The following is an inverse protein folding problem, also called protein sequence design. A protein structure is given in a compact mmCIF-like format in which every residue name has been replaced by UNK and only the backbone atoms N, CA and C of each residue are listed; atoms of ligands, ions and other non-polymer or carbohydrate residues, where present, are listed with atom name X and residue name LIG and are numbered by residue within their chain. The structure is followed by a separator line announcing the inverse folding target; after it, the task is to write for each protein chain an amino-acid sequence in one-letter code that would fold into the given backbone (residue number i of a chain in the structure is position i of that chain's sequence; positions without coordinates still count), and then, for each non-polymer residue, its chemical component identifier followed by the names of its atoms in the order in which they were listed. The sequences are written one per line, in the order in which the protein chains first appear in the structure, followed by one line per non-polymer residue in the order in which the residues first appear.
data_IF_592566036455
#
_entry.id   IF_592566036455
#
_cell.length_a   1.000
_cell.length_b   1.000
_cell.length_c   1.000
_cell.angle_alpha   90.00
_cell.angle_beta   90.00
_cell.angle_gamma   90.00
#
_symmetry.space_group_name_H-M   'P 1'
#
loop_
_entity.id
_entity.type
_entity.pdbx_description
1 polymer ?
#
# COMPACT_ATOMS: atom_id res chain seq x y z
N UNK A 1 -14.51 -12.55 3.27
CA UNK A 1 -14.13 -10.94 1.81
C UNK A 1 -12.78 -11.47 1.85
N UNK A 2 -12.06 -11.23 0.64
CA UNK A 2 -10.89 -11.29 0.24
C UNK A 2 -9.88 -10.29 0.27
N UNK A 3 -8.97 -10.15 1.17
CA UNK A 3 -8.36 -8.97 0.48
C UNK A 3 -6.94 -9.50 0.24
N UNK A 4 -6.49 -8.21 -0.69
CA UNK A 4 -5.08 -8.45 -0.79
C UNK A 4 -4.53 -6.96 -0.75
N UNK A 5 -3.13 -7.11 -0.27
CA UNK A 5 -2.26 -5.72 -0.16
C UNK A 5 -1.32 -5.68 -1.07
N UNK A 6 -0.89 -5.14 -1.94
CA UNK A 6 0.31 -4.74 -2.75
C UNK A 6 0.97 -3.22 -2.45
N UNK A 7 2.04 -3.81 -2.03
CA UNK A 7 2.91 -3.23 -1.08
C UNK A 7 4.19 -2.73 -2.33
N UNK A 8 5.13 -1.59 -2.45
CA UNK A 8 6.11 -1.38 -2.73
C UNK A 8 7.41 -1.03 -1.52
N UNK A 9 7.77 -1.77 -1.26
CA UNK A 9 9.07 -1.01 -0.34
C UNK A 9 10.60 -1.25 -0.24
N UNK A 10 11.44 -0.14 0.00
CA UNK A 10 12.83 0.27 -0.52
C UNK A 10 13.60 -0.62 0.95
N UNK A 11 13.36 0.09 2.26
CA UNK A 11 13.65 -0.79 3.36
C UNK A 11 13.08 -1.39 4.69
N UNK A 12 11.68 -2.19 4.06
CA UNK A 12 10.95 -2.78 4.81
C UNK A 12 9.88 -1.66 5.53
N UNK A 13 9.87 -0.64 5.99
CA UNK A 13 9.05 0.05 6.64
C UNK A 13 7.60 0.05 6.02
N UNK A 14 7.48 0.35 4.84
CA UNK A 14 6.00 0.34 4.03
C UNK A 14 5.51 -1.55 4.25
N UNK A 15 6.91 -2.28 4.07
CA UNK A 15 6.00 -3.73 3.86
C UNK A 15 5.58 -3.69 5.60
N UNK A 16 6.52 -3.22 6.85
CA UNK A 16 5.98 -3.27 8.01
C UNK A 16 3.92 -2.55 8.32
N UNK A 17 4.17 -1.39 7.14
CA UNK A 17 3.17 -0.89 7.62
C UNK A 17 2.12 -1.80 7.45
N UNK A 18 2.06 -2.38 5.59
CA UNK A 18 1.35 -3.60 4.80
C UNK A 18 0.81 -5.01 5.82
N UNK A 19 1.84 -5.16 6.94
CA UNK A 19 2.04 -6.50 8.09
C UNK A 19 0.75 -6.00 8.24
N UNK A 20 1.34 -4.91 9.14
CA UNK A 20 -0.11 -4.19 10.09
C UNK A 20 -1.42 -3.86 10.01
N UNK A 21 -1.39 -3.44 8.51
CA UNK A 21 -2.95 -3.23 7.95
C UNK A 21 -3.41 -4.42 7.75
N UNK A 22 -2.84 -5.87 7.42
CA UNK A 22 -3.07 -6.99 7.46
C UNK A 22 -3.65 -7.72 8.55
N UNK A 23 -2.73 -7.46 9.62
CA UNK A 23 -3.26 -7.84 11.16
C UNK A 23 -4.70 -7.30 11.73
N UNK A 24 -5.07 -5.57 11.32
CA UNK A 24 -6.37 -5.13 11.14
C UNK A 24 -7.50 -5.87 10.43
N UNK A 25 -7.01 -6.30 9.35
CA UNK A 25 -8.11 -6.99 8.55
C UNK A 25 -8.30 -8.80 8.80
N UNK A 26 -7.59 -8.99 9.68
CA UNK A 26 -7.56 -10.80 9.40
C UNK A 26 -8.95 -11.09 10.59
N UNK A 27 -9.63 -10.40 11.15
CA UNK A 27 -10.80 -11.40 11.95
C UNK A 27 -12.07 -11.46 10.69
N UNK A 28 -11.36 -10.26 10.01
CA UNK A 28 -12.99 -9.90 8.51
C UNK A 28 -12.49 -10.71 7.29
N UNK A 29 -11.35 -10.80 6.79
CA UNK A 29 -11.15 -11.34 5.47
C UNK A 29 -9.78 -12.43 5.62
N UNK A 30 -9.77 -13.04 4.53
CA UNK A 30 -8.46 -13.50 4.11
C UNK A 30 -7.56 -12.67 3.58
N UNK A 31 -6.27 -12.75 4.26
CA UNK A 31 -5.68 -11.56 3.37
C UNK A 31 -4.51 -12.06 3.04
N UNK A 32 -3.93 -11.28 1.88
CA UNK A 32 -2.41 -11.73 1.66
C UNK A 32 -1.61 -9.94 1.23
N UNK A 33 -0.48 -10.16 2.00
CA UNK A 33 0.28 -9.39 1.78
C UNK A 33 1.23 -9.44 0.72
N UNK A 34 1.64 -8.89 -0.92
CA UNK A 34 2.09 -9.01 -1.84
C UNK A 34 3.14 -7.93 -2.51
N UNK A 35 4.45 -7.92 -2.75
CA UNK A 35 5.36 -7.41 -3.30
C UNK A 35 5.08 -6.78 -4.36
N UNK A 36 4.54 -5.58 -4.89
CA UNK A 36 4.51 -4.66 -6.40
C UNK A 36 5.34 -5.93 -7.33
N UNK A 37 6.22 -6.48 -7.31
CA UNK A 37 7.17 -7.41 -8.32
C UNK A 37 6.29 -8.59 -8.63
N UNK A 38 5.47 -8.84 -7.78
CA UNK A 38 5.09 -10.41 -7.67
C UNK A 38 3.22 -10.06 -7.77
N UNK A 39 2.62 -8.82 -7.72
CA UNK A 39 1.20 -9.02 -8.15
C UNK A 39 0.98 -8.69 -9.49
N UNK A 40 0.08 -9.85 -9.91
CA UNK A 40 -0.26 -10.39 -11.33
C UNK A 40 -1.79 -9.77 -11.25
N UNK A 41 -2.10 -9.35 -12.55
CA UNK A 41 -4.16 -9.93 -12.00
C UNK A 41 -4.45 -11.16 -12.21
N UNK A 42 -4.05 -12.46 -11.75
CA UNK A 42 -4.35 -13.75 -11.62
C UNK A 42 -4.52 -13.32 -9.85
N UNK A 43 -3.64 -12.71 -8.97
CA UNK A 43 -3.33 -13.06 -7.68
C UNK A 43 -4.72 -11.46 -7.34
N UNK A 44 -4.87 -10.61 -8.11
CA UNK A 44 -5.97 -9.85 -8.11
C UNK A 44 -7.67 -10.01 -8.37
N UNK A 45 -7.45 -11.60 -9.08
CA UNK A 45 -9.06 -11.49 -9.18
C UNK A 45 -9.45 -12.50 -8.04
N UNK A 46 -10.93 -11.72 -8.22
CA UNK A 46 -11.81 -12.21 -6.87
C UNK A 46 -11.61 -11.65 -5.60
N UNK A 47 -10.75 -10.42 -5.65
CA UNK A 47 -10.38 -9.62 -4.19
C UNK A 47 -11.69 -8.29 -4.29
N UNK A 48 -11.94 -8.80 -2.98
CA UNK A 48 -13.11 -8.02 -2.92
C UNK A 48 -12.51 -6.59 -2.35
N UNK A 49 -11.38 -6.63 -1.72
CA UNK A 49 -10.97 -5.14 -1.50
C UNK A 49 -9.26 -4.94 -2.00
N UNK A 50 -8.78 -4.28 -2.51
CA UNK A 50 -7.32 -4.06 -2.83
C UNK A 50 -6.59 -3.28 -2.19
N UNK A 51 -5.61 -2.96 -1.34
CA UNK A 51 -5.12 -1.89 -0.66
C UNK A 51 -3.71 -2.03 -0.73
N UNK A 52 -3.33 -0.67 -1.46
CA UNK A 52 -1.83 -0.31 -2.49
C UNK A 52 -1.39 0.90 -1.50
N UNK A 53 0.39 0.07 -1.68
CA UNK A 53 1.15 1.12 -0.64
C UNK A 53 2.30 1.29 -1.08
N UNK A 54 2.90 2.34 -1.16
CA UNK A 54 4.53 2.45 -1.55
C UNK A 54 4.90 3.93 -0.54
N UNK A 55 6.35 3.93 -0.68
CA UNK A 55 6.61 5.15 -0.49
C UNK A 55 6.89 6.04 -0.97
N UNK A 56 6.71 7.61 -0.32
CA UNK A 56 6.74 8.84 -0.79
C UNK A 56 8.21 9.26 -1.65
N UNK A 57 8.52 9.02 -2.06
CA UNK A 57 9.63 9.37 -3.32
C UNK A 57 9.55 11.06 -3.58
N UNK A 58 10.43 11.82 -3.29
CA UNK A 58 10.34 13.37 -3.78
C UNK A 58 8.82 13.93 -4.10
N UNK A 59 8.21 13.73 -2.68
CA UNK A 59 6.66 13.88 -3.04
C UNK A 59 5.85 13.07 -3.88
N UNK A 60 5.79 12.49 -4.50
CA UNK A 60 5.49 11.30 -5.38
C UNK A 60 5.92 9.58 -4.92
N UNK A 61 4.80 8.98 -5.82
CA UNK A 61 5.03 8.07 -5.87
C UNK A 61 6.62 7.56 -6.54
N UNK A 62 7.37 6.86 -6.19
CA UNK A 62 8.74 6.56 -6.47
C UNK A 62 8.67 6.13 -8.03
N UNK A 63 9.61 6.28 -8.75
CA UNK A 63 10.53 6.00 -9.86
C UNK A 63 11.77 5.61 -10.20
N UNK A 64 11.92 4.87 -11.18
CA UNK A 64 13.52 3.94 -11.47
C UNK A 64 14.39 4.78 -10.67
N UNK A 65 14.55 6.51 -11.49
CA UNK A 65 15.81 7.35 -11.19
C UNK A 65 15.65 7.03 -9.72
N UNK A 66 14.18 7.22 -8.83
CA UNK A 66 14.22 7.97 -7.51
C UNK A 66 14.57 5.81 -6.34
N UNK A 67 14.59 5.19 -7.66
CA UNK A 67 14.80 3.55 -6.55
C UNK A 67 16.33 3.34 -6.64
N UNK A 68 16.90 3.98 -8.11
CA UNK A 68 18.01 3.27 -8.20
C UNK A 68 18.91 4.49 -7.20
N UNK A 69 18.83 5.70 -6.71
CA UNK A 69 19.37 6.80 -5.67
C UNK A 69 19.30 6.23 -4.23
N UNK A 70 17.97 5.75 -3.99
CA UNK A 70 17.56 4.66 -2.86
C UNK A 70 18.81 3.53 -2.79
N UNK A 71 19.11 2.60 -3.86
CA UNK A 71 20.02 1.50 -3.91
C UNK A 71 21.66 2.10 -3.42
N UNK A 72 21.46 3.47 -4.42
CA UNK A 72 23.09 3.72 -3.76
C UNK A 72 23.24 5.00 -2.60
N UNK A 73 22.33 4.83 -1.69
CA UNK A 73 22.46 5.28 -0.70
C UNK A 73 22.70 4.03 0.68
N UNK A 74 21.90 3.07 0.26
CA UNK A 74 22.33 2.08 0.96
C UNK A 74 23.46 1.11 0.69
N UNK A 75 24.02 1.50 -0.50
CA UNK A 75 25.38 0.62 -0.49
C UNK A 75 26.71 2.03 0.03
N UNK A 76 26.29 2.72 0.58
CA UNK A 76 27.39 3.78 1.26
C UNK A 76 28.17 3.31 2.51
N UNK A 77 29.31 3.20 2.40
CA UNK A 77 30.24 2.78 3.59
C UNK A 77 29.57 3.38 4.81
N UNK A 78 29.35 2.34 6.02
CA UNK A 78 28.77 2.83 7.00
C UNK A 78 27.43 2.99 7.01
N UNK A 79 26.58 2.85 5.93
CA UNK A 79 24.49 2.56 5.96
C UNK A 79 24.61 1.22 6.38
N UNK A 80 23.63 1.53 7.95
CA UNK A 80 22.79 0.48 8.47
C UNK A 80 21.92 0.06 7.86
N UNK A 81 21.49 0.48 6.33
CA UNK A 81 20.02 0.11 5.48
C UNK A 81 20.24 -1.07 5.13
N UNK A 82 19.29 -1.94 4.93
CA UNK A 82 19.11 -3.30 3.88
C UNK A 82 18.44 -2.94 2.80
N UNK A 83 18.51 -3.30 1.67
CA UNK A 83 17.38 -3.05 0.78
C UNK A 83 17.06 -4.31 0.62
N UNK A 84 14.92 -4.10 0.41
CA UNK A 84 14.17 -5.35 0.26
C UNK A 84 14.68 -5.60 -0.96
N UNK A 85 14.30 -7.07 -1.08
CA UNK A 85 15.16 -8.09 -2.57
C UNK A 85 14.31 -7.53 -3.80
N UNK A 86 14.92 -7.16 -4.64
CA UNK A 86 13.95 -6.58 -6.27
C UNK A 86 13.63 -5.56 -5.73
N UNK A 87 13.70 -4.45 -5.10
CA UNK A 87 13.05 -2.84 -4.71
C UNK A 87 13.87 -2.16 -5.51
N UNK A 88 15.13 -2.09 -6.46
CA UNK A 88 15.65 -1.56 -7.19
C UNK A 88 15.23 -1.85 -8.56
N UNK A 89 15.26 -2.68 -9.03
CA UNK A 89 14.88 -3.60 -10.09
C UNK A 89 14.03 -3.86 -11.03
N UNK A 90 12.49 -4.14 -9.82
CA UNK A 90 11.44 -4.41 -10.58
C UNK A 90 10.81 -3.21 -10.44
N UNK A 91 9.28 -3.17 -11.46
CA UNK A 91 8.39 -2.28 -10.88
C UNK A 91 8.10 -1.77 -9.82
N UNK A 92 7.90 -0.45 -9.39
CA UNK A 92 7.41 -0.05 -8.35
C UNK A 92 5.53 0.19 -8.71
N UNK A 93 5.13 0.62 -7.50
CA UNK A 93 3.74 1.03 -7.33
C UNK A 93 2.94 1.94 -9.01
N UNK A 94 3.90 2.74 -9.21
CA UNK A 94 3.89 3.54 -10.38
C UNK A 94 3.56 2.75 -11.50
N UNK A 95 4.67 1.76 -11.83
CA UNK A 95 4.37 1.18 -13.05
C UNK A 95 3.06 0.28 -13.22
N UNK A 96 3.11 -0.47 -12.11
CA UNK A 96 2.36 -1.40 -12.04
C UNK A 96 0.98 -1.37 -11.65
N UNK A 97 0.91 0.37 -11.74
CA UNK A 97 -0.64 0.47 -11.67
C UNK A 97 -1.49 0.96 -12.76
N UNK A 98 -0.16 1.72 -13.83
CA UNK A 98 -0.32 1.45 -14.84
C UNK A 98 -0.62 1.06 -15.96
N UNK A 99 0.25 -0.64 -16.01
CA UNK A 99 0.08 -1.78 -16.35
C UNK A 99 -1.63 -2.42 -15.61
N UNK A 100 -1.89 -2.04 -14.85
CA UNK A 100 -3.27 -2.55 -13.97
C UNK A 100 -4.91 -2.81 -14.80
N UNK A 101 -5.45 -3.70 -15.11
CA UNK A 101 -6.60 -3.43 -15.87
C UNK A 101 -7.98 -3.07 -14.95
N UNK A 102 -8.50 -3.31 -15.33
CA UNK A 102 -10.02 -2.86 -14.48
C UNK A 102 -10.24 -3.91 -13.38
N UNK A 103 -10.36 -3.02 -12.14
CA UNK A 103 -10.71 -3.92 -10.72
C UNK A 103 -11.92 -3.37 -10.82
N UNK A 104 -12.63 -4.68 -10.37
CA UNK A 104 -13.85 -4.44 -9.45
C UNK A 104 -14.50 -4.76 -8.38
N UNK A 105 -13.37 -4.23 -7.34
CA UNK A 105 -13.39 -4.41 -5.78
C UNK A 105 -13.13 -3.02 -5.60
N UNK A 106 -13.48 -2.90 -3.92
CA UNK A 106 -12.60 -1.50 -3.17
C UNK A 106 -11.54 -1.44 -3.07
N UNK A 107 -11.15 -0.27 -3.23
CA UNK A 107 -9.92 0.35 -3.01
C UNK A 107 -9.02 0.54 -2.10
N UNK A 108 -8.60 0.75 -1.33
CA UNK A 108 -7.75 1.64 -0.80
C UNK A 108 -6.24 2.03 -0.76
N UNK A 109 -5.55 3.58 -0.28
CA UNK A 109 -4.26 3.62 -0.57
C UNK A 109 -3.47 4.45 1.02
N UNK A 110 -2.36 3.82 0.64
CA UNK A 110 -1.69 4.17 1.75
C UNK A 110 0.08 4.52 1.60
N UNK A 111 0.38 5.30 1.78
CA UNK A 111 2.39 5.34 1.94
C UNK A 111 2.87 5.72 3.27
N UNK A 112 4.08 5.48 2.87
CA UNK A 112 5.26 6.00 3.91
C UNK A 112 6.09 7.10 3.81
N UNK A 113 6.14 8.18 4.65
CA UNK A 113 7.05 9.50 4.28
C UNK A 113 7.38 9.93 5.29
N UNK A 114 8.47 10.86 5.28
CA UNK A 114 9.18 11.79 6.63
C UNK A 114 8.22 12.95 7.23
N UNK A 115 8.10 12.72 8.39
CA UNK A 115 7.65 13.64 9.12
C UNK A 115 7.46 15.12 8.58
N UNK A 116 6.35 15.59 8.58
CA UNK A 116 6.75 17.01 7.87
C UNK A 116 5.40 17.26 7.34
N UNK A 117 5.13 18.56 7.21
CA UNK A 117 4.17 18.88 6.53
C UNK A 117 3.95 18.42 5.34
N UNK A 118 2.67 17.58 4.66
CA UNK A 118 2.20 17.05 3.76
C UNK A 118 3.03 17.84 2.29
N UNK A 119 2.89 19.51 2.56
CA UNK A 119 3.30 20.49 1.05
C UNK A 119 4.66 20.26 0.97
N UNK A 120 5.23 19.75 1.64
CA UNK A 120 6.95 19.72 2.01
C UNK A 120 7.50 18.31 1.96
N UNK A 121 6.78 17.49 2.03
CA UNK A 121 6.83 16.25 1.74
C UNK A 121 6.53 15.32 0.92
N UNK A 122 5.37 15.70 0.63
CA UNK A 122 4.40 14.76 -0.19
C UNK A 122 3.46 13.83 0.01
N UNK A 123 2.30 13.03 -0.55
CA UNK A 123 1.53 12.21 -0.49
C UNK A 123 1.35 10.87 -1.54
N UNK A 124 2.15 9.84 -1.97
CA UNK A 124 2.09 9.19 -2.67
C UNK A 124 0.59 8.54 -2.50
N UNK A 125 0.06 8.34 -1.63
CA UNK A 125 -1.26 7.80 -1.69
C UNK A 125 -2.11 8.52 -2.13
N UNK A 126 -2.10 9.94 -1.97
CA UNK A 126 -3.30 10.86 -3.29
C UNK A 126 -3.12 10.13 -4.47
N UNK A 127 -1.73 9.95 -4.94
CA UNK A 127 -1.68 9.06 -6.55
C UNK A 127 -2.06 7.97 -6.65
N UNK A 128 -1.71 7.32 -5.57
CA UNK A 128 -2.95 5.44 -5.77
C UNK A 128 -3.70 5.73 -5.54
N UNK A 129 -4.61 6.66 -5.16
CA UNK A 129 -6.22 6.73 -4.64
C UNK A 129 -6.59 7.33 -5.89
N UNK A 130 -6.16 7.73 -6.86
CA UNK A 130 -6.45 8.64 -7.83
C UNK A 130 -6.66 7.27 -9.32
N UNK A 131 -5.21 6.54 -9.17
CA UNK A 131 -5.05 5.60 -9.76
C UNK A 131 -5.92 4.16 -9.87
N UNK A 132 -5.91 3.93 -8.68
CA UNK A 132 -7.30 2.88 -8.51
C UNK A 132 -8.84 3.14 -8.90
N UNK A 133 -9.12 4.97 -8.24
CA UNK A 133 -10.20 5.03 -8.94
C UNK A 133 -10.66 4.80 -10.39
N UNK A 134 -9.50 5.58 -11.29
CA UNK A 134 -9.30 5.22 -12.63
C UNK A 134 -9.64 4.02 -13.19
N UNK A 135 -9.00 3.09 -12.28
CA UNK A 135 -9.06 1.09 -13.21
C UNK A 135 -9.89 0.71 -12.49
N UNK A 136 -11.02 1.93 -12.09
CA UNK A 136 -12.74 1.11 -11.24
C UNK A 136 -13.01 0.91 -10.15
N UNK A 137 -11.41 1.02 -9.44
CA UNK A 137 -12.03 0.44 -7.81
C UNK A 137 -13.06 1.10 -6.83
N UNK A 138 -13.97 0.98 -6.57
CA UNK A 138 -14.69 1.61 -5.31
C UNK A 138 -14.08 2.27 -4.66
N UNK A 139 -13.71 3.74 -3.90
CA UNK A 139 -12.89 3.92 -2.54
C UNK A 139 -13.29 3.92 -1.55
N UNK A 140 -12.73 2.66 -1.01
CA UNK A 140 -13.24 2.50 0.60
C UNK A 140 -13.17 3.63 2.01
N UNK A 141 -11.67 4.06 1.45
CA UNK A 141 -11.56 4.97 2.69
C UNK A 141 -10.73 6.19 2.06
N UNK A 142 -10.14 7.12 2.96
CA UNK A 142 -9.43 8.35 2.94
C UNK A 142 -8.03 7.39 2.59
N UNK A 143 -7.19 8.75 1.66
CA UNK A 143 -5.67 7.58 1.16
C UNK A 143 -5.20 8.12 2.86
N UNK A 144 -4.26 7.17 3.53
CA UNK A 144 -3.49 6.98 4.69
C UNK A 144 -1.76 7.44 4.70
N UNK A 145 -1.53 8.27 5.42
CA UNK A 145 0.08 8.63 5.22
C UNK A 145 0.52 7.75 6.95
N UNK A 146 1.40 6.83 7.20
CA UNK A 146 2.28 6.33 7.47
C UNK A 146 3.91 7.21 7.84
N UNK A 147 4.21 7.49 9.11
CA UNK A 147 5.54 8.40 9.44
C UNK A 147 6.63 7.88 9.67
N UNK A 148 7.97 8.47 9.19
CA UNK A 148 9.17 7.34 9.05
C UNK A 148 9.68 8.49 9.66
N UNK A 149 10.80 8.19 9.94
CA UNK A 149 12.02 9.41 10.51
C UNK A 149 13.08 8.71 9.73
N UNK A 150 13.99 9.79 9.05
CA UNK A 150 15.29 9.93 7.87
C UNK A 150 14.50 9.08 6.71
N UNK A 151 15.73 9.64 6.12
CA UNK A 151 15.84 8.80 4.92
C UNK A 151 15.58 7.06 4.41
N UNK A 152 16.20 6.69 5.71
CA UNK A 152 16.30 5.39 5.68
C UNK A 152 15.37 4.28 6.47
N UNK A 153 13.75 5.37 6.89
CA UNK A 153 13.06 5.01 7.19
C UNK A 153 12.58 3.86 8.08
N UNK A 154 13.16 4.18 9.68
CA UNK A 154 12.57 3.63 10.76
C UNK A 154 11.26 4.14 11.22
N UNK A 155 10.17 3.66 11.03
CA UNK A 155 8.47 4.03 11.48
C UNK A 155 8.71 4.78 12.97
N UNK A 156 8.12 5.74 12.67
CA UNK A 156 7.76 6.71 14.28
C UNK A 156 6.98 5.87 15.28
N UNK A 157 7.08 6.20 15.89
CA UNK A 157 6.54 5.34 17.23
C UNK A 157 5.41 5.61 17.33
N UNK A 158 4.10 4.41 17.73
CA UNK A 158 2.74 4.17 17.23
C UNK A 158 2.13 4.25 15.87
N UNK A 159 2.97 4.22 14.68
CA UNK A 159 2.07 3.72 12.82
C UNK A 159 1.90 2.41 13.13
N UNK A 160 2.28 1.10 13.51
CA UNK A 160 2.33 0.45 13.79
C UNK A 160 0.87 -0.11 13.85
N UNK A 161 0.66 0.67 15.30
CA UNK A 161 -0.64 0.44 15.91
C UNK A 161 -1.68 0.98 14.71
N UNK A 162 -1.29 2.62 14.42
CA UNK A 162 -2.47 3.50 13.64
C UNK A 162 -2.50 2.68 12.07
N UNK A 163 -1.47 1.63 12.05
CA UNK A 163 -1.54 1.07 10.43
C UNK A 163 -2.51 0.19 11.25
N UNK A 164 -2.41 -0.61 12.05
CA UNK A 164 -3.31 -2.26 12.59
C UNK A 164 -4.50 -1.31 12.35
N UNK A 165 -5.09 -0.32 13.32
CA UNK A 165 -6.23 0.45 13.36
C UNK A 165 -6.59 0.87 11.85
N UNK A 166 -6.42 1.48 11.10
CA UNK A 166 -6.67 1.72 9.75
C UNK A 166 -7.27 0.40 9.17
N UNK A 167 -6.50 -0.74 8.95
CA UNK A 167 -7.00 -1.91 8.71
C UNK A 167 -8.47 -2.22 9.56
N UNK A 168 -8.46 -2.36 10.80
CA UNK A 168 -9.97 -2.83 11.28
C UNK A 168 -11.23 -1.49 10.60
N UNK A 169 -10.75 -0.64 10.67
CA UNK A 169 -11.86 0.37 9.76
C UNK A 169 -12.10 -0.28 8.53
N UNK A 170 -10.87 -0.26 7.39
CA UNK A 170 -11.48 -0.82 6.25
C UNK A 170 -12.44 -1.89 6.16
N UNK A 171 -12.40 -3.37 7.08
CA UNK A 171 -13.27 -4.02 7.71
C UNK A 171 -14.78 -3.50 7.25
N UNK A 172 -14.75 -2.98 7.96
CA UNK A 172 -16.83 -2.07 8.79
C UNK A 172 -17.20 -1.42 7.50
N UNK A 173 -16.28 -0.75 6.53
CA UNK A 173 -16.59 0.07 5.00
C UNK A 173 -17.29 -1.21 3.70
N UNK A 174 -15.97 -2.40 4.28
CA UNK A 174 -16.46 -3.37 3.09
C UNK A 174 -17.46 -4.42 3.31
N UNK A 175 -17.84 -4.75 4.77
CA UNK A 175 -18.82 -5.37 4.92
C UNK A 175 -20.40 -4.74 4.82
N UNK A 176 -20.95 -3.60 5.21
CA UNK A 176 -21.82 -2.63 5.19
C UNK A 176 -21.98 -2.85 3.96
N UNK A 177 -21.81 -3.01 3.07
CA UNK A 177 -22.14 -2.89 1.39
C UNK A 177 -22.21 -4.29 0.73
N UNK A 178 -22.40 -5.23 2.00
CA UNK A 178 -22.75 -6.58 0.93
C UNK A 178 -24.22 -6.57 0.06
N UNK A 179 -24.98 -6.75 -0.98
CA UNK A 179 -26.24 -6.90 -0.79
C UNK A 179 -26.59 -8.00 -0.27
N UNK A 180 -28.01 -7.37 0.58
CA UNK A 180 -28.72 -8.16 1.34
C UNK A 180 -29.48 -8.70 0.32
N UNK A 181 -29.14 -9.64 -0.30
CA UNK A 181 -29.99 -10.54 -1.49
C UNK A 181 -29.96 -11.98 -1.48
N UNK A 182 -30.17 -12.51 -0.68
CA UNK A 182 -30.35 -13.81 -1.04
C UNK A 182 -31.47 -14.76 -0.47
N UNK A 183 -32.95 -13.74 -0.74
CA UNK A 183 -34.59 -14.13 -0.06
C UNK A 183 -34.21 -15.68 -1.18
N UNK A 184 -34.77 -16.14 -0.14
CA UNK A 184 -34.54 -17.86 -0.99
C UNK A 184 -36.19 -17.57 -0.78
N UNK A 185 -36.26 -17.97 -2.22
CA UNK A 185 -37.87 -18.43 -2.76
C UNK A 185 -37.77 -20.00 -2.49
N UNK A 186 -39.01 -20.20 -1.98
CA UNK A 186 -39.64 -21.60 -1.28
C UNK A 186 -40.38 -21.92 -2.50
#
# INVERSE_FOLDING_TARGET
MRAVIVCESMFGSTKKVADAIAEGLADCAEVSVVPVTSADAHILAGADLVVVGGPTHTHAMSRPGTRKMAGKLARKPGSEVELVPGAVSGPGVREWLASLGRLAGAGAAFDTRLQGLPAFTGRASKSIRRLLAHHGARIAASPESFLVEGLTGALVAGELGRARAWGERLSGVTASEAPSGRRQAS
#
